data_IF_822721626854
#
_entry.id   IF_822721626854
#
_cell.length_a   1.000
_cell.length_b   1.000
_cell.length_c   1.000
_cell.angle_alpha   90.00
_cell.angle_beta   90.00
_cell.angle_gamma   90.00
#
_symmetry.space_group_name_H-M   'P 1'
#
loop_
_entity.id
_entity.type
_entity.pdbx_description
1 polymer ?
#
# COMPACT_ATOMS: atom_id res chain seq x y z
N UNK A 1 -1.80 -7.33 -10.78
CA UNK A 1 -2.52 -7.42 -10.10
C UNK A 1 -1.52 -7.53 -8.32
N UNK A 2 -1.89 -6.18 -7.55
CA UNK A 2 -0.82 -6.37 -6.34
C UNK A 2 -1.33 -7.52 -5.19
N UNK A 3 -1.70 -8.76 -5.59
CA UNK A 3 -2.26 -9.54 -4.88
C UNK A 3 -1.09 -10.42 -3.40
N UNK A 4 0.12 -9.84 -3.79
CA UNK A 4 1.03 -10.41 -2.52
C UNK A 4 2.10 -9.11 -1.84
N UNK A 5 1.86 -7.95 -2.18
CA UNK A 5 2.62 -6.56 -1.02
C UNK A 5 1.82 -7.04 0.27
N UNK A 6 2.54 -8.14 0.91
CA UNK A 6 2.59 -8.16 2.35
C UNK A 6 2.90 -7.28 3.38
N UNK A 7 1.65 -5.60 3.39
CA UNK A 7 2.36 -4.53 4.28
C UNK A 7 1.46 -4.66 5.59
N UNK A 8 2.35 -4.38 6.24
CA UNK A 8 2.00 -4.26 7.61
C UNK A 8 1.97 -2.51 8.52
N UNK A 9 0.99 -2.16 8.97
CA UNK A 9 0.99 -1.30 9.65
C UNK A 9 2.34 -0.37 10.58
N UNK A 10 2.98 0.35 9.83
CA UNK A 10 3.98 0.91 10.40
C UNK A 10 4.12 1.40 12.08
N UNK A 11 2.90 1.34 12.37
CA UNK A 11 2.50 1.67 14.02
C UNK A 11 2.05 0.56 14.45
N UNK A 12 1.01 0.17 14.20
CA UNK A 12 0.74 -0.80 14.77
C UNK A 12 1.28 -2.67 14.36
N UNK A 13 1.60 -2.75 13.69
CA UNK A 13 2.23 -4.12 13.02
C UNK A 13 1.38 -4.95 12.37
N UNK A 14 -0.32 -3.88 12.51
CA UNK A 14 -1.29 -5.20 11.96
C UNK A 14 -1.19 -5.33 10.39
N UNK A 15 -1.46 -6.31 9.81
CA UNK A 15 -2.04 -6.40 8.22
C UNK A 15 -2.80 -5.55 7.70
N UNK A 16 -2.04 -5.22 6.08
CA UNK A 16 -2.46 -4.12 5.77
C UNK A 16 -2.78 -5.07 4.14
N UNK A 17 -4.42 -5.27 3.87
CA UNK A 17 -4.77 -5.70 2.17
C UNK A 17 -5.51 -4.79 2.11
N UNK A 18 -5.81 -5.30 0.60
CA UNK A 18 -6.93 -4.19 -0.25
C UNK A 18 -7.97 -3.55 0.07
N UNK A 19 -8.74 -3.80 0.99
CA UNK A 19 -10.13 -3.41 1.62
C UNK A 19 -9.12 -1.83 2.70
N UNK A 20 -7.91 -1.97 3.24
CA UNK A 20 -7.56 -0.62 3.79
C UNK A 20 -6.84 0.02 2.62
N UNK A 21 -6.76 -0.19 1.19
CA UNK A 21 -6.55 0.62 0.07
C UNK A 21 -7.39 2.00 -0.29
N UNK A 22 -7.02 3.02 0.02
CA UNK A 22 -7.55 4.07 -0.11
C UNK A 22 -7.23 4.92 -1.62
N UNK A 23 -5.47 4.85 -1.96
CA UNK A 23 -5.36 5.65 -3.32
C UNK A 23 -4.43 4.39 -3.63
N UNK A 24 -4.34 4.63 -5.25
CA UNK A 24 -2.97 4.45 -6.00
C UNK A 24 -2.81 5.33 -6.91
N UNK A 25 -1.66 5.74 -6.56
CA UNK A 25 -1.06 6.98 -7.15
C UNK A 25 0.12 6.57 -8.55
N UNK A 26 0.19 6.49 -9.91
CA UNK A 26 1.00 6.06 -10.85
C UNK A 26 1.98 7.83 -11.21
N UNK A 27 3.17 7.38 -10.89
CA UNK A 27 4.06 8.04 -11.47
C UNK A 27 5.34 7.15 -12.03
N UNK A 28 5.97 8.30 -12.83
CA UNK A 28 7.41 7.93 -13.61
C UNK A 28 8.49 7.67 -12.81
N UNK A 29 8.21 7.44 -10.93
CA UNK A 29 9.10 6.83 -10.59
C UNK A 29 8.39 5.65 -10.09
N UNK A 30 7.47 5.26 -10.35
CA UNK A 30 6.57 3.92 -9.78
C UNK A 30 5.56 4.37 -9.22
N UNK A 31 4.96 3.16 -8.63
CA UNK A 31 3.31 3.50 -8.28
C UNK A 31 3.37 3.58 -6.02
N UNK A 32 2.46 4.50 -5.88
CA UNK A 32 2.02 4.93 -4.82
C UNK A 32 0.87 3.95 -4.52
N UNK A 33 0.98 3.05 -3.08
CA UNK A 33 0.01 2.84 -2.59
C UNK A 33 -0.39 3.13 -1.39
N UNK A 34 -1.70 4.15 -0.65
CA UNK A 34 -1.87 4.45 0.70
C UNK A 34 -2.87 3.31 1.14
N UNK A 35 -2.38 3.07 2.28
CA UNK A 35 -3.08 2.18 2.97
C UNK A 35 -3.66 2.72 4.25
N UNK A 36 -5.22 2.76 4.85
CA UNK A 36 -5.74 3.57 5.87
C UNK A 36 -6.05 2.38 6.59
N UNK A 37 -5.22 2.13 7.81
CA UNK A 37 -5.04 0.61 8.81
C UNK A 37 -6.28 1.60 10.03
N UNK A 38 -7.16 0.32 10.32
CA UNK A 38 -8.40 0.78 11.94
C UNK A 38 -7.45 1.61 12.66
N UNK A 39 -6.22 1.11 12.78
CA UNK A 39 -5.81 2.47 14.17
C UNK A 39 -5.43 3.64 13.64
N UNK A 40 -5.80 3.74 12.35
CA UNK A 40 -5.65 5.38 12.00
C UNK A 40 -4.93 6.02 11.87
N UNK A 41 -3.87 4.87 11.14
CA UNK A 41 -2.25 5.30 10.70
C UNK A 41 -2.57 5.11 9.28
N UNK A 42 -1.62 5.80 8.36
CA UNK A 42 -1.50 5.51 6.83
C UNK A 42 0.01 5.42 6.82
N UNK A 43 0.06 4.05 6.09
CA UNK A 43 1.52 3.17 5.54
C UNK A 43 1.02 3.92 4.10
N UNK A 44 2.40 3.65 3.58
CA UNK A 44 2.57 4.40 1.83
C UNK A 44 4.07 3.93 1.39
N UNK A 45 2.93 2.54 0.68
CA UNK A 45 4.30 1.41 -0.09
C UNK A 45 4.25 2.38 -1.24
N UNK A 46 5.85 2.15 -1.92
CA UNK A 46 5.76 1.90 -3.63
C UNK A 46 6.30 0.68 -3.84
N UNK A 47 5.84 0.43 -5.07
CA UNK A 47 6.13 -0.75 -6.00
C UNK A 47 6.82 -0.17 -7.64
N UNK A 48 7.59 -0.94 -8.10
CA UNK A 48 8.16 -0.54 -9.35
C UNK A 48 6.50 -0.51 -10.22
N UNK A 49 6.71 0.61 -11.44
CA UNK A 49 5.71 0.07 -12.47
C UNK A 49 5.66 -1.28 -13.01
N UNK A 50 4.47 -1.89 -13.32
CA UNK A 50 4.37 -3.19 -13.45
C UNK A 50 5.11 -3.30 -14.51
N UNK A 51 6.32 -4.06 -14.71
CA UNK A 51 6.93 -4.93 -15.69
C UNK A 51 5.98 -6.09 -15.75
N UNK A 52 4.95 -6.29 -16.70
CA UNK A 52 3.77 -7.36 -17.14
C UNK A 52 4.49 -8.44 -17.16
#
# INVERSE_FOLDING_TARGET
>A
MLADLACTCERCDAPLDDDHLRLTMESAGGVRHAYECDCGAVTIAVSEPGTI
#
